data_IF_019618760366
#
_entry.id   IF_019618760366
#
_cell.length_a   1.000
_cell.length_b   1.000
_cell.length_c   1.000
_cell.angle_alpha   90.00
_cell.angle_beta   90.00
_cell.angle_gamma   90.00
#
_symmetry.space_group_name_H-M   'P 1'
#
loop_
_entity.id
_entity.type
_entity.pdbx_description
1 polymer ?
#
# COMPACT_ATOMS: atom_id res chain seq x y z
N UNK A 1 -13.57 -5.32 -14.19
CA UNK A 1 -13.13 -5.67 -13.18
C UNK A 1 -12.61 -7.31 -13.07
N UNK A 2 -12.96 -8.45 -13.32
CA UNK A 2 -12.64 -9.73 -13.47
C UNK A 2 -10.84 -9.62 -14.52
N UNK A 3 -11.29 -9.43 -15.48
CA UNK A 3 -10.01 -9.29 -16.12
C UNK A 3 -8.80 -8.58 -15.67
N UNK A 4 -9.02 -7.67 -15.06
CA UNK A 4 -8.32 -6.87 -14.86
C UNK A 4 -7.45 -7.57 -13.78
N UNK A 5 -8.10 -8.38 -12.74
CA UNK A 5 -7.84 -9.11 -11.54
C UNK A 5 -7.03 -10.00 -12.39
N UNK A 6 -7.37 -10.91 -13.28
CA UNK A 6 -6.44 -11.83 -13.77
C UNK A 6 -5.45 -11.68 -14.55
N UNK A 7 -5.58 -10.18 -15.74
CA UNK A 7 -4.05 -10.15 -15.77
C UNK A 7 -3.14 -9.57 -15.38
N UNK A 8 -3.62 -9.19 -13.62
CA UNK A 8 -2.88 -8.05 -12.85
C UNK A 8 -2.32 -9.13 -11.77
N UNK A 9 -3.38 -9.91 -11.40
CA UNK A 9 -2.94 -11.03 -10.47
C UNK A 9 -2.26 -11.83 -11.22
N UNK A 10 -1.88 -12.32 -12.12
CA UNK A 10 -1.17 -13.75 -13.03
C UNK A 10 0.39 -13.53 -12.41
N UNK A 11 0.80 -11.83 -12.35
CA UNK A 11 2.38 -11.34 -12.03
C UNK A 11 2.69 -11.38 -10.83
N UNK A 12 1.61 -11.27 -9.94
CA UNK A 12 1.48 -11.22 -8.58
C UNK A 12 1.86 -12.75 -7.77
N UNK A 13 0.94 -13.57 -8.98
CA UNK A 13 1.11 -15.71 -8.40
C UNK A 13 2.59 -15.78 -8.69
N UNK A 14 2.93 -15.51 -10.11
CA UNK A 14 4.30 -15.84 -10.46
C UNK A 14 5.46 -15.33 -9.43
N UNK A 15 5.67 -14.09 -8.78
CA UNK A 15 6.02 -13.43 -7.86
C UNK A 15 6.09 -14.28 -6.49
N UNK A 16 4.75 -14.59 -5.96
CA UNK A 16 4.75 -15.65 -5.12
C UNK A 16 4.98 -17.08 -4.87
N UNK A 17 4.84 -17.46 -6.18
CA UNK A 17 5.87 -18.94 -6.47
C UNK A 17 7.32 -18.63 -6.46
N UNK A 18 7.97 -17.78 -7.23
CA UNK A 18 9.07 -17.51 -7.24
C UNK A 18 9.76 -17.56 -5.66
N UNK A 19 8.94 -16.57 -5.19
CA UNK A 19 9.22 -16.15 -3.39
C UNK A 19 9.31 -17.41 -2.73
N UNK A 20 8.41 -18.07 -3.32
CA UNK A 20 8.33 -19.51 -2.07
C UNK A 20 9.64 -20.35 -2.42
N UNK A 21 9.73 -20.74 -4.20
CA UNK A 21 10.35 -21.65 -4.62
C UNK A 21 12.51 -20.96 -4.13
N UNK A 22 12.26 -19.88 -4.56
CA UNK A 22 13.65 -19.32 -3.73
C UNK A 22 14.15 -19.31 -2.38
N UNK A 23 12.68 -19.10 -1.57
CA UNK A 23 13.14 -19.55 0.10
C UNK A 23 13.48 -20.80 0.63
N UNK A 24 12.83 -21.89 -0.46
CA UNK A 24 12.89 -23.00 0.31
C UNK A 24 14.35 -23.74 -1.03
N UNK A 25 14.89 -23.23 -1.68
CA UNK A 25 15.98 -23.68 -2.56
C UNK A 25 17.30 -22.55 -2.32
N UNK A 26 17.08 -21.80 -2.09
CA UNK A 26 18.37 -20.63 -2.24
C UNK A 26 18.22 -20.10 -0.58
N UNK A 27 17.96 -20.66 -0.03
CA UNK A 27 18.08 -20.04 1.59
C UNK A 27 19.24 -19.58 2.43
N UNK A 28 20.16 -20.14 2.04
CA UNK A 28 21.92 -19.93 1.97
C UNK A 28 22.66 -18.42 1.71
N UNK A 29 21.71 -18.46 0.53
CA UNK A 29 22.49 -17.66 -0.58
C UNK A 29 22.01 -16.22 0.42
N UNK A 30 21.13 -15.68 1.34
CA UNK A 30 20.53 -14.87 2.03
C UNK A 30 21.65 -14.55 2.61
N UNK A 31 21.54 -13.44 2.84
CA UNK A 31 22.84 -12.46 3.81
C UNK A 31 22.15 -12.84 5.51
N UNK A 32 23.46 -14.08 6.09
CA UNK A 32 23.69 -14.17 7.42
C UNK A 32 22.40 -13.57 8.48
N UNK A 33 21.94 -12.16 8.34
CA UNK A 33 21.31 -12.42 9.37
C UNK A 33 19.53 -12.35 9.18
N UNK A 34 19.52 -12.68 7.89
CA UNK A 34 17.69 -12.90 7.64
C UNK A 34 17.81 -14.65 6.82
N UNK A 35 19.30 -15.00 6.97
CA UNK A 35 19.18 -16.82 7.08
C UNK A 35 18.85 -17.32 8.15
N UNK A 36 17.94 -18.67 7.56
CA UNK A 36 17.24 -19.44 9.13
C UNK A 36 15.70 -18.73 8.84
N UNK A 37 15.22 -19.69 9.22
CA UNK A 37 13.75 -19.79 9.03
C UNK A 37 12.42 -19.02 9.38
N UNK A 38 12.40 -18.80 11.54
CA UNK A 38 12.38 -18.11 11.58
C UNK A 38 12.41 -17.97 13.03
N UNK A 39 11.80 -16.29 13.69
CA UNK A 39 11.64 -16.00 14.91
C UNK A 39 10.40 -15.58 15.57
N UNK A 40 10.44 -16.46 16.75
CA UNK A 40 8.91 -15.85 17.20
C UNK A 40 8.03 -16.70 16.72
N UNK A 41 8.22 -17.88 15.71
CA UNK A 41 7.17 -18.80 15.13
C UNK A 41 6.83 -17.60 13.51
N UNK A 42 7.30 -16.76 13.73
CA UNK A 42 7.39 -15.51 12.36
C UNK A 42 8.49 -15.71 11.09
N UNK A 43 8.41 -15.67 10.27
CA UNK A 43 9.76 -15.97 8.93
C UNK A 43 10.40 -14.27 9.33
N UNK A 44 12.06 -14.59 9.67
CA UNK A 44 12.93 -13.37 9.74
C UNK A 44 12.25 -12.24 8.93
N UNK A 45 12.39 -12.73 7.25
CA UNK A 45 12.01 -11.76 6.46
C UNK A 45 10.60 -11.24 6.99
N UNK A 46 9.69 -11.53 7.61
CA UNK A 46 8.78 -10.47 7.76
C UNK A 46 9.14 -9.11 8.35
N UNK A 47 9.94 -8.67 8.87
CA UNK A 47 10.76 -7.93 9.57
C UNK A 47 10.64 -6.27 8.55
N UNK A 48 10.78 -7.23 7.30
CA UNK A 48 10.19 -6.21 5.91
C UNK A 48 8.91 -6.00 5.86
N UNK A 49 8.21 -6.92 6.03
CA UNK A 49 6.80 -6.24 5.72
C UNK A 49 6.30 -5.35 7.26
N UNK A 50 6.67 -5.40 8.43
CA UNK A 50 7.07 -4.55 9.86
C UNK A 50 7.12 -3.15 8.88
N UNK A 51 8.76 -3.62 8.59
CA UNK A 51 9.26 -2.25 8.13
C UNK A 51 8.59 -1.22 7.39
N UNK A 52 8.04 -1.81 6.12
CA UNK A 52 7.60 -1.07 5.20
C UNK A 52 6.10 -0.70 5.28
N UNK A 53 5.06 -1.96 5.13
CA UNK A 53 3.95 -1.72 5.14
C UNK A 53 3.02 -1.47 6.53
N UNK A 54 3.40 -1.27 7.31
CA UNK A 54 3.30 -0.85 8.81
C UNK A 54 4.05 0.66 9.27
N UNK A 55 5.09 0.45 9.53
CA UNK A 55 6.21 1.53 9.96
C UNK A 55 6.06 2.54 8.70
N UNK A 56 7.04 2.21 7.11
CA UNK A 56 6.78 3.03 6.25
C UNK A 56 5.24 3.76 5.42
N UNK A 57 4.76 2.87 5.52
CA UNK A 57 2.61 3.32 5.31
C UNK A 57 2.70 4.02 6.01
N UNK A 58 2.63 4.24 7.86
CA UNK A 58 2.48 5.06 8.68
C UNK A 58 3.02 6.46 8.41
N UNK A 59 4.31 6.42 7.96
CA UNK A 59 5.23 7.79 7.54
C UNK A 59 3.98 8.43 6.09
N UNK A 60 3.94 7.46 5.32
CA UNK A 60 2.88 8.30 4.14
C UNK A 60 1.81 8.55 4.53
N UNK A 61 1.52 7.95 5.18
CA UNK A 61 -0.54 8.61 5.75
C UNK A 61 -0.17 9.95 6.62
N UNK A 62 0.96 10.17 7.33
CA UNK A 62 0.96 11.14 8.24
C UNK A 62 1.87 12.06 7.17
N UNK A 63 2.64 11.85 5.96
CA UNK A 63 2.85 12.90 5.08
C UNK A 63 1.30 13.72 4.64
N UNK A 64 0.72 12.72 4.19
CA UNK A 64 -0.58 13.29 3.51
C UNK A 64 -1.18 13.95 4.33
N UNK A 65 -1.52 13.82 5.82
CA UNK A 65 -2.32 14.19 6.53
C UNK A 65 -1.25 15.96 6.62
N UNK A 66 -0.27 15.72 6.39
CA UNK A 66 0.79 17.14 7.05
C UNK A 66 -0.15 18.20 6.07
N UNK A 67 0.48 17.48 4.60
CA UNK A 67 -0.03 18.36 3.46
C UNK A 67 -2.05 19.24 3.68
N UNK A 68 -2.60 18.21 3.86
CA UNK A 68 -4.02 18.36 4.77
C UNK A 68 -3.33 19.99 5.27
N UNK A 69 -2.81 19.50 6.47
CA UNK A 69 -2.66 20.64 7.70
C UNK A 69 -2.49 22.30 6.48
N UNK A 70 -0.96 21.85 5.77
CA UNK A 70 -0.75 23.04 5.33
C UNK A 70 -1.93 24.00 4.23
N UNK A 71 -2.82 22.51 3.33
CA UNK A 71 -3.39 23.58 2.67
C UNK A 71 -4.34 24.24 3.65
N UNK A 72 -5.13 23.60 4.67
CA UNK A 72 -5.73 24.16 5.57
C UNK A 72 -5.47 25.64 6.02
N UNK A 73 -4.18 25.94 6.15
CA UNK A 73 -3.47 26.77 6.69
C UNK A 73 -3.72 28.00 5.26
N UNK A 74 -3.66 27.36 4.24
CA UNK A 74 -3.30 28.51 2.69
C UNK A 74 -4.88 28.85 2.43
N UNK A 75 -5.47 28.01 2.68
CA UNK A 75 -7.20 28.31 2.24
C UNK A 75 -7.98 28.80 3.30
N UNK A 76 -7.52 28.92 4.52
CA UNK A 76 -8.32 29.74 5.89
C UNK A 76 -9.37 28.87 6.06
N UNK A 77 -9.41 27.42 6.04
CA UNK A 77 -10.43 26.22 6.55
C UNK A 77 -10.40 26.08 8.00
N UNK A 78 -11.27 26.45 8.27
CA UNK A 78 -10.70 26.48 10.16
C UNK A 78 -11.56 24.81 10.59
N UNK A 79 -10.98 24.71 12.03
CA UNK A 79 -11.50 23.37 12.49
C UNK A 79 -12.95 23.88 13.09
N UNK A 80 -14.10 23.13 13.24
CA UNK A 80 -13.91 21.40 12.78
C UNK A 80 -14.19 21.05 11.18
N UNK A 81 -14.39 21.91 10.86
CA UNK A 81 -14.79 21.44 9.42
C UNK A 81 -13.90 20.97 8.22
N UNK A 82 -14.47 20.07 8.10
CA UNK A 82 -13.50 18.14 7.20
C UNK A 82 -13.59 18.90 5.92
N UNK A 83 -14.15 19.85 4.97
CA UNK A 83 -14.11 20.10 3.55
C UNK A 83 -14.65 21.48 3.93
N UNK A 84 -14.13 22.68 3.21
CA UNK A 84 -14.08 23.56 2.37
C UNK A 84 -15.80 23.95 1.85
N UNK A 85 -16.70 25.07 1.98
CA UNK A 85 -17.78 24.88 1.37
C UNK A 85 -18.06 25.70 -0.02
N UNK A 86 -19.05 25.61 -0.66
CA UNK A 86 -18.97 26.71 -1.73
C UNK A 86 -18.17 25.89 -3.01
N UNK A 87 -18.21 26.51 -3.84
CA UNK A 87 -17.75 26.31 -5.18
C UNK A 87 -16.77 27.22 -6.18
N UNK A 88 -16.14 28.20 -4.77
CA UNK A 88 -14.38 28.81 -5.23
C UNK A 88 -13.60 27.88 -5.67
N UNK A 89 -12.32 28.71 -6.10
CA UNK A 89 -11.36 27.52 -6.90
C UNK A 89 -10.23 27.44 -5.83
N UNK A 90 -10.17 28.12 -4.39
CA UNK A 90 -10.27 27.99 -3.60
C UNK A 90 -10.53 26.86 -2.48
N UNK A 91 -11.73 26.37 -2.21
CA UNK A 91 -12.39 25.97 -1.70
C UNK A 91 -12.29 24.14 -2.30
N UNK A 92 -12.39 24.50 -3.87
CA UNK A 92 -12.00 23.33 -5.00
C UNK A 92 -10.56 22.44 -4.56
N UNK A 93 -9.46 23.35 -4.86
CA UNK A 93 -8.56 23.26 -4.41
C UNK A 93 -8.17 22.38 -2.92
N UNK A 94 -8.71 23.04 -1.99
CA UNK A 94 -8.49 22.41 -0.67
C UNK A 94 -9.25 20.89 -0.69
N UNK A 95 -10.27 20.69 -1.18
CA UNK A 95 -11.36 19.84 -1.01
C UNK A 95 -10.62 18.25 -1.84
N UNK A 96 -10.00 19.07 -3.16
CA UNK A 96 -8.91 18.13 -3.72
C UNK A 96 -8.06 17.69 -2.77
N UNK A 97 -6.84 18.39 -2.18
CA UNK A 97 -6.19 17.58 -1.41
C UNK A 97 -6.66 17.06 -0.39
N UNK A 98 -7.66 17.71 0.66
CA UNK A 98 -8.51 16.66 1.71
C UNK A 98 -8.87 15.44 0.75
N UNK A 99 -9.34 15.41 -0.53
CA UNK A 99 -9.73 14.08 -0.75
C UNK A 99 -8.77 12.94 -1.28
N UNK A 100 -8.25 13.33 -1.45
CA UNK A 100 -6.39 12.83 -2.11
C UNK A 100 -6.27 12.05 -0.62
N UNK A 101 -6.29 12.19 0.45
CA UNK A 101 -5.81 11.98 1.84
C UNK A 101 -6.76 11.39 2.56
N UNK A 102 -7.93 11.64 2.20
CA UNK A 102 -9.00 10.39 2.48
C UNK A 102 -9.01 9.07 1.58
N UNK A 103 -9.18 9.14 0.52
CA UNK A 103 -8.46 7.97 -0.09
C UNK A 103 -7.96 6.54 0.23
N UNK A 104 -6.59 7.82 0.80
CA UNK A 104 -5.85 6.80 1.40
C UNK A 104 -6.36 5.94 3.20
N UNK A 105 -6.89 6.59 4.00
CA UNK A 105 -7.37 6.57 4.74
C UNK A 105 -8.65 5.42 4.96
N UNK A 106 -9.55 5.55 4.05
CA UNK A 106 -10.49 4.71 3.63
C UNK A 106 -10.16 2.99 3.03
N UNK A 107 -8.88 2.88 2.59
CA UNK A 107 -8.32 2.00 2.54
C UNK A 107 -6.83 1.44 3.10
N UNK A 108 -6.34 2.30 3.70
CA UNK A 108 -5.40 1.50 4.83
C UNK A 108 -5.67 0.79 5.45
N UNK A 109 -6.77 0.44 6.23
CA UNK A 109 -7.16 -0.15 7.21
C UNK A 109 -6.93 -1.94 6.34
N UNK A 110 -7.51 -1.84 5.31
CA UNK A 110 -7.69 -3.25 4.59
C UNK A 110 -6.20 -3.41 3.97
N UNK A 111 -5.70 -2.44 3.51
CA UNK A 111 -3.85 -3.00 2.94
C UNK A 111 -3.18 -3.27 4.09
N UNK A 112 -3.24 -2.67 5.58
CA UNK A 112 -2.87 -2.53 6.82
C UNK A 112 -2.99 -4.86 7.16
N UNK A 113 -3.93 -4.74 7.28
CA UNK A 113 -4.48 -5.90 8.20
C UNK A 113 -4.20 -7.12 7.02
N UNK A 114 -4.40 -6.95 5.35
CA UNK A 114 -3.74 -7.81 4.67
C UNK A 114 -2.54 -8.34 3.93
N UNK A 115 -1.78 -6.86 4.58
CA UNK A 115 -0.32 -6.98 4.77
C UNK A 115 0.12 -7.95 5.44
N UNK A 116 -0.45 -7.81 6.75
CA UNK A 116 -0.04 -8.50 8.11
C UNK A 116 -0.24 -9.81 8.22
N UNK A 117 -1.23 -10.35 7.76
CA UNK A 117 -1.39 -11.61 7.09
C UNK A 117 -0.92 -12.35 6.17
N UNK A 118 -0.58 -12.01 5.14
CA UNK A 118 -0.33 -12.04 3.52
C UNK A 118 1.59 -11.87 3.99
N UNK A 119 2.10 -10.94 5.13
CA UNK A 119 3.38 -11.24 5.34
C UNK A 119 3.81 -12.33 5.57
N UNK A 120 3.02 -13.62 6.30
CA UNK A 120 3.24 -14.43 7.27
C UNK A 120 3.93 -15.91 6.44
N UNK A 121 3.21 -15.64 5.04
CA UNK A 121 3.59 -16.43 3.98
C UNK A 121 4.81 -16.30 2.60
N UNK A 122 4.51 -15.10 2.70
CA UNK A 122 5.23 -14.13 1.31
C UNK A 122 5.29 -13.15 2.11
N UNK A 123 6.77 -12.43 3.09
CA UNK A 123 7.15 -11.49 3.52
C UNK A 123 7.93 -10.71 2.45
N UNK A 124 8.16 -11.03 1.51
CA UNK A 124 8.89 -10.29 0.10
C UNK A 124 8.28 -9.45 -0.90
N UNK A 125 6.97 -10.74 -1.31
CA UNK A 125 5.93 -9.91 -2.43
C UNK A 125 4.91 -8.73 -1.88
N UNK A 126 4.73 -9.09 -0.38
CA UNK A 126 3.74 -8.50 0.58
C UNK A 126 4.64 -7.21 0.53
N UNK A 127 5.92 -7.44 0.94
CA UNK A 127 6.58 -5.73 0.84
C UNK A 127 7.08 -5.01 -0.05
N UNK A 128 7.61 -5.84 -1.26
CA UNK A 128 7.47 -4.99 -2.45
C UNK A 128 6.28 -4.29 -2.85
N UNK A 129 5.17 -5.22 -2.33
CA UNK A 129 3.86 -4.34 -2.85
C UNK A 129 3.34 -2.64 -1.93
N UNK A 130 3.95 -3.06 -0.43
CA UNK A 130 3.89 -2.15 0.56
C UNK A 130 4.49 -0.74 -0.17
N UNK A 131 5.83 -1.08 -0.44
CA UNK A 131 6.45 -0.22 -1.27
C UNK A 131 6.04 0.75 -2.16
N UNK A 132 5.33 -0.06 -3.58
CA UNK A 132 5.58 0.56 -4.80
C UNK A 132 3.88 1.00 -4.06
N UNK A 133 3.10 0.52 -3.19
CA UNK A 133 1.81 0.80 -2.72
C UNK A 133 2.20 2.71 -2.23
N UNK A 134 2.64 3.09 -1.44
CA UNK A 134 3.08 4.01 -0.64
C UNK A 134 3.53 5.27 -1.67
N UNK A 135 4.67 4.71 -2.52
CA UNK A 135 4.55 5.46 -3.95
C UNK A 135 3.53 6.14 -4.72
N UNK A 136 2.87 4.95 -4.65
CA UNK A 136 1.69 5.43 -6.20
C UNK A 136 0.35 6.25 -5.00
N UNK A 137 0.63 6.31 -3.65
CA UNK A 137 -0.54 7.54 -2.63
C UNK A 137 0.50 8.59 -2.71
N UNK A 138 1.45 8.66 -3.05
CA UNK A 138 2.25 9.97 -3.34
C UNK A 138 1.77 10.54 -4.41
N UNK A 139 1.81 9.38 -5.67
CA UNK A 139 1.56 9.99 -6.66
C UNK A 139 0.29 10.39 -7.33
N UNK A 140 -0.30 9.89 -6.47
CA UNK A 140 -2.18 9.96 -6.25
C UNK A 140 -2.25 11.05 -5.86
N UNK A 141 -1.99 11.45 -4.60
CA UNK A 141 -2.25 12.56 -3.51
C UNK A 141 -1.94 13.77 -4.47
N UNK A 142 -1.13 13.29 -5.42
CA UNK A 142 -0.11 14.93 -6.21
C UNK A 142 -1.26 14.93 -7.63
N UNK A 143 -1.44 13.89 -7.86
CA UNK A 143 -2.60 13.51 -9.22
C UNK A 143 -3.80 14.71 -8.99
N UNK A 144 -4.24 14.40 -7.80
CA UNK A 144 -5.85 14.66 -6.82
C UNK A 144 -5.53 15.88 -6.31
N UNK A 145 -4.59 16.61 -6.08
CA UNK A 145 -4.41 18.49 -5.95
C UNK A 145 -4.00 19.32 -7.01
N UNK A 146 -3.91 18.31 -8.36
CA UNK A 146 -4.38 19.62 -9.03
C UNK A 146 -6.03 19.33 -10.08
N UNK A 147 -6.16 17.98 -9.81
CA UNK A 147 -7.86 17.63 -10.32
C UNK A 147 -7.97 16.23 -10.37
N UNK A 148 -9.87 16.18 -10.14
CA UNK A 148 -9.79 14.70 -10.22
C UNK A 148 -9.43 13.89 -11.14
N UNK A 149 -9.82 14.50 -12.12
CA UNK A 149 -9.17 13.74 -13.92
C UNK A 149 -7.48 13.58 -13.34
N UNK A 150 -6.97 14.24 -13.39
CA UNK A 150 -5.67 13.68 -13.03
C UNK A 150 -4.56 12.53 -12.24
N UNK A 151 -5.88 12.12 -11.41
CA UNK A 151 -5.43 11.34 -10.01
C UNK A 151 -4.47 10.17 -10.58
N UNK A 152 -5.23 9.42 -11.79
CA UNK A 152 -4.62 8.25 -12.48
C UNK A 152 -3.41 8.64 -13.44
N UNK A 153 -3.16 9.77 -13.82
CA UNK A 153 -2.81 10.18 -14.97
C UNK A 153 -1.65 11.19 -14.87
N UNK A 154 -1.48 11.67 -14.21
CA UNK A 154 0.04 12.79 -13.40
C UNK A 154 0.83 12.14 -13.51
N UNK A 155 0.59 10.85 -13.22
CA UNK A 155 2.23 9.58 -12.84
C UNK A 155 1.35 8.18 -13.05
N UNK A 156 2.79 7.85 -13.98
CA UNK A 156 2.55 6.37 -14.24
C UNK A 156 2.18 5.58 -12.63
N UNK A 157 3.03 5.73 -11.59
CA UNK A 157 2.75 5.07 -10.85
C UNK A 157 1.74 4.86 -9.93
N UNK A 158 0.66 6.07 -10.28
CA UNK A 158 -0.49 6.34 -9.23
C UNK A 158 -1.21 5.23 -9.56
N UNK A 159 -1.89 4.58 -10.49
CA UNK A 159 -2.63 3.45 -10.63
C UNK A 159 -2.46 1.97 -9.97
N UNK A 160 -1.27 2.10 -9.33
CA UNK A 160 -0.38 0.73 -8.57
C UNK A 160 -0.70 0.68 -7.83
N UNK A 161 -1.63 1.57 -6.65
CA UNK A 161 -2.07 1.34 -5.83
C UNK A 161 -3.13 0.53 -5.69
N UNK A 162 -4.09 0.22 -6.77
CA UNK A 162 -4.74 -1.11 -6.85
C UNK A 162 -4.44 -2.46 -7.40
N UNK A 163 -3.15 -2.53 -8.02
CA UNK A 163 -2.38 -3.47 -8.20
C UNK A 163 -1.78 -4.14 -6.84
N UNK A 164 -1.05 -3.13 -5.87
CA UNK A 164 -0.68 -3.34 -4.86
C UNK A 164 -1.58 -4.06 -3.89
N UNK A 165 -3.11 -3.31 -3.79
CA UNK A 165 -4.01 -3.78 -2.79
C UNK A 165 -4.37 -5.08 -3.46
N UNK A 166 -4.42 -4.92 -4.48
CA UNK A 166 -5.05 -6.84 -4.75
C UNK A 166 -3.93 -7.52 -4.76
N UNK A 167 -2.69 -7.47 -4.69
CA UNK A 167 -1.34 -8.47 -4.33
C UNK A 167 -1.80 -8.80 -2.84
N UNK A 168 -1.85 -7.63 -1.84
CA UNK A 168 -1.73 -7.88 -0.94
C UNK A 168 -3.33 -8.84 -0.06
N UNK A 169 -4.27 -8.77 -1.08
CA UNK A 169 -5.27 -9.74 -0.75
C UNK A 169 -4.93 -11.15 -1.01
N UNK A 170 -4.30 -11.39 -2.69
CA UNK A 170 -3.83 -12.50 -3.17
C UNK A 170 -2.69 -13.38 -2.03
N UNK A 171 -1.49 -12.40 -1.40
CA UNK A 171 -0.51 -12.72 -0.37
C UNK A 171 -1.26 -13.39 1.04
N UNK A 172 -2.32 -12.47 1.63
CA UNK A 172 -2.82 -13.10 2.78
C UNK A 172 -4.12 -14.45 2.49
N UNK A 173 -4.90 -14.31 0.99
CA UNK A 173 -5.85 -15.51 0.78
C UNK A 173 -3.99 -16.65 1.15
N UNK A 174 -3.25 -16.89 0.01
CA UNK A 174 -2.71 -17.62 -0.47
C UNK A 174 -1.59 -18.39 1.57
N UNK A 175 -1.47 -16.89 2.36
CA UNK A 175 -1.17 -17.18 3.88
C UNK A 175 -2.32 -18.01 4.68
N UNK A 176 -3.60 -17.08 4.83
CA UNK A 176 -4.77 -18.18 5.16
C UNK A 176 -4.86 -19.78 4.84
N UNK A 177 -4.76 -19.61 3.67
CA UNK A 177 -4.59 -21.42 2.87
C UNK A 177 -3.44 -22.41 3.83
N UNK A 178 -2.76 -21.71 3.62
CA UNK A 178 -1.83 -22.25 4.29
C UNK A 178 -1.56 -22.33 6.19
N UNK A 179 -2.54 -21.75 6.38
CA UNK A 179 -2.35 -21.97 8.00
C UNK A 179 -3.49 -23.15 7.95
N UNK A 180 -4.41 -22.83 7.57
CA UNK A 180 -5.48 -24.00 7.58
C UNK A 180 -4.85 -24.93 6.57
N UNK A 181 -3.44 -25.34 6.31
CA UNK A 181 -3.05 -26.51 5.99
C UNK A 181 -2.97 -27.12 4.48
N UNK A 182 -4.26 -26.18 4.09
CA UNK A 182 -4.40 -26.74 2.60
C UNK A 182 -3.25 -26.48 1.43
N UNK A 183 -2.32 -25.62 1.43
CA UNK A 183 -1.25 -25.40 0.78
C UNK A 183 0.26 -25.41 1.35
#
# INVERSE_FOLDING_TARGET
MIEILVKRGLPIAALMIGETYALTNFQELLPEPVQGSSILAVPKLYGLVALFNVVGSTFTLLSLASRVGKARKKYGVEYPKMYAEGDSEDAKAFNQVQRGHQHALETYPSFLALSLIGGLRHPIVTSLCGAVYMCSRLAWADGYAVSAETRYTKSRMAPHIWTCLIGVVYTAVSSSLGILNIL
#
